data_IF_188999715333
#
_entry.id   IF_188999715333
#
_cell.length_a   1.000
_cell.length_b   1.000
_cell.length_c   1.000
_cell.angle_alpha   90.00
_cell.angle_beta   90.00
_cell.angle_gamma   90.00
#
_symmetry.space_group_name_H-M   'P 1'
#
loop_
_entity.id
_entity.type
_entity.pdbx_description
1 polymer ?
#
# COMPACT_ATOMS: atom_id res chain seq x y z
N UNK A 1 -5.63 -25.64 20.56
CA UNK A 1 -4.56 -25.44 19.05
C UNK A 1 -3.78 -24.05 19.53
N UNK A 2 -2.19 -24.51 19.81
CA UNK A 2 -1.79 -23.24 19.70
C UNK A 2 -0.96 -22.93 18.24
N UNK A 3 -0.90 -21.94 18.00
CA UNK A 3 -0.27 -21.35 16.75
C UNK A 3 1.07 -20.58 17.12
N UNK A 4 2.16 -21.15 16.24
CA UNK A 4 3.63 -20.29 16.80
C UNK A 4 3.30 -19.11 15.65
N UNK A 5 4.11 -18.08 16.13
CA UNK A 5 4.61 -17.26 15.04
C UNK A 5 5.84 -17.42 14.47
N UNK A 6 5.26 -16.98 12.87
CA UNK A 6 6.31 -17.24 11.83
C UNK A 6 6.88 -16.12 12.22
N UNK A 7 8.54 -16.46 12.00
CA UNK A 7 9.39 -15.17 11.51
C UNK A 7 9.38 -14.12 10.05
N UNK A 8 9.31 -13.07 10.58
CA UNK A 8 8.89 -11.58 9.41
C UNK A 8 10.11 -11.50 9.07
N UNK A 9 10.11 -11.65 7.40
CA UNK A 9 11.27 -11.44 6.76
C UNK A 9 11.76 -9.66 7.08
N UNK A 10 12.55 -9.67 7.07
CA UNK A 10 13.46 -8.24 7.19
C UNK A 10 14.07 -7.67 5.30
N UNK A 11 13.28 -6.52 5.67
CA UNK A 11 13.78 -5.77 3.67
C UNK A 11 15.10 -4.98 3.65
N UNK A 12 15.50 -4.42 3.07
CA UNK A 12 16.13 -2.95 2.73
C UNK A 12 15.11 -2.39 1.99
N UNK A 13 15.57 -0.97 1.74
CA UNK A 13 14.82 -0.17 0.65
C UNK A 13 15.05 -0.58 -0.76
N UNK A 14 16.23 -0.70 -0.69
CA UNK A 14 16.84 -1.56 -2.40
C UNK A 14 16.10 -2.56 -2.61
N UNK A 15 16.35 -3.35 -1.64
CA UNK A 15 15.27 -4.80 -2.25
C UNK A 15 13.88 -4.39 -2.88
N UNK A 16 13.45 -3.83 -2.31
CA UNK A 16 11.58 -3.54 -1.76
C UNK A 16 11.75 -2.61 -3.85
N UNK A 17 12.54 -1.38 -4.06
CA UNK A 17 12.81 -0.85 -5.11
C UNK A 17 13.06 -1.01 -5.86
N UNK A 18 13.56 -2.76 -6.05
CA UNK A 18 13.96 -3.46 -7.06
C UNK A 18 12.69 -4.40 -7.85
N UNK A 19 11.72 -4.51 -6.57
CA UNK A 19 10.34 -5.50 -7.34
C UNK A 19 9.69 -4.22 -7.63
N UNK A 20 9.32 -2.84 -7.49
CA UNK A 20 8.73 -1.78 -7.70
C UNK A 20 8.92 -1.98 -9.64
N UNK A 21 7.36 -1.86 -10.12
CA UNK A 21 7.73 -1.10 -11.38
C UNK A 21 6.91 0.40 -11.73
N UNK A 22 8.24 1.20 -12.26
CA UNK A 22 7.58 2.64 -11.98
C UNK A 22 6.55 3.19 -12.74
N UNK A 23 6.42 2.30 -14.10
CA UNK A 23 5.54 2.35 -15.43
C UNK A 23 4.01 1.70 -14.83
N UNK A 24 4.01 0.95 -13.83
CA UNK A 24 2.67 0.33 -13.77
C UNK A 24 1.49 1.43 -14.25
N UNK A 25 0.52 0.89 -14.81
CA UNK A 25 -0.39 1.76 -14.73
C UNK A 25 -1.43 1.72 -13.35
N UNK A 26 -2.22 2.67 -13.18
CA UNK A 26 -2.93 2.89 -12.02
C UNK A 26 -4.29 2.35 -12.01
N UNK A 27 -4.41 1.37 -11.34
CA UNK A 27 -5.58 0.57 -11.36
C UNK A 27 -6.69 1.07 -11.25
N UNK A 28 -7.82 0.85 -11.62
CA UNK A 28 -9.18 1.58 -12.02
C UNK A 28 -10.11 2.13 -10.24
N UNK A 29 -9.78 0.88 -8.91
CA UNK A 29 -9.47 1.04 -7.97
C UNK A 29 -9.15 2.64 -7.13
N UNK A 30 -8.20 2.37 -7.52
CA UNK A 30 -6.83 3.36 -6.73
C UNK A 30 -6.83 4.81 -7.98
N UNK A 31 -8.00 5.11 -8.87
CA UNK A 31 -8.16 6.54 -9.68
C UNK A 31 -9.46 6.60 -8.94
N UNK A 32 -10.62 5.86 -8.36
CA UNK A 32 -11.85 6.10 -7.81
C UNK A 32 -11.51 6.49 -6.38
N UNK A 33 -10.43 6.04 -6.02
CA UNK A 33 -9.63 6.72 -4.41
C UNK A 33 -9.39 7.75 -4.29
N UNK A 34 -8.57 8.04 -5.50
CA UNK A 34 -8.36 9.71 -5.53
C UNK A 34 -9.11 10.21 -5.95
N UNK A 35 -9.96 10.06 -6.93
CA UNK A 35 -11.17 10.92 -7.31
C UNK A 35 -12.43 10.78 -6.61
N UNK A 36 -12.38 10.65 -5.50
CA UNK A 36 -13.29 10.71 -4.48
C UNK A 36 -13.25 11.79 -3.57
N UNK A 37 -14.33 12.76 -3.62
CA UNK A 37 -14.41 13.39 -3.11
C UNK A 37 -13.69 13.50 -1.40
N UNK A 38 -13.57 14.52 -0.28
CA UNK A 38 -13.42 14.50 0.51
C UNK A 38 -14.63 14.29 1.20
N UNK A 39 -14.41 13.41 2.64
CA UNK A 39 -15.40 13.23 3.14
C UNK A 39 -15.24 13.43 4.88
N UNK A 40 -13.92 13.77 5.24
CA UNK A 40 -13.74 14.61 5.93
C UNK A 40 -14.85 15.90 6.50
N UNK A 41 -15.61 15.41 7.73
CA UNK A 41 -16.00 16.48 8.76
C UNK A 41 -15.05 16.98 9.67
N UNK A 42 -13.69 17.55 9.69
CA UNK A 42 -12.89 18.24 10.56
C UNK A 42 -13.53 19.61 10.38
N UNK A 43 -13.46 20.06 11.68
CA UNK A 43 -13.55 21.63 11.94
C UNK A 43 -12.70 22.29 11.86
N UNK A 44 -12.61 23.16 11.34
CA UNK A 44 -11.05 24.04 10.78
C UNK A 44 -10.56 25.16 12.20
#
# INVERSE_FOLDING_TARGET
LIIEPQKRPRYSLEELLAQCDPHAEMREEDREWIDAPAVGKEIL
#
